data_IF_298270497931
#
_entry.id   IF_298270497931
#
_cell.length_a   1.000
_cell.length_b   1.000
_cell.length_c   1.000
_cell.angle_alpha   90.00
_cell.angle_beta   90.00
_cell.angle_gamma   90.00
#
_symmetry.space_group_name_H-M   'P 1'
#
loop_
_entity.id
_entity.type
_entity.pdbx_description
1 polymer ?
#
# COMPACT_ATOMS: atom_id res chain seq x y z
N UNK A 1 85.45 10.86 5.12
CA UNK A 1 84.39 11.56 4.61
C UNK A 1 83.16 11.51 3.86
N UNK A 2 83.42 10.35 2.98
CA UNK A 2 82.94 10.09 1.41
C UNK A 2 81.57 9.06 1.70
N UNK A 3 81.87 8.26 2.58
CA UNK A 3 81.13 7.31 2.96
C UNK A 3 79.72 7.06 3.48
N UNK A 4 79.76 8.17 5.16
CA UNK A 4 79.01 8.01 5.61
C UNK A 4 77.60 9.49 4.94
N UNK A 5 77.75 10.11 4.17
CA UNK A 5 76.83 10.77 3.59
C UNK A 5 76.04 10.24 2.84
N UNK A 6 76.80 8.66 1.81
CA UNK A 6 75.51 8.13 1.23
C UNK A 6 74.84 7.26 1.95
N UNK A 7 74.99 7.03 3.14
CA UNK A 7 74.44 6.53 4.39
C UNK A 7 72.75 7.09 4.82
N UNK A 8 73.38 8.09 4.93
CA UNK A 8 72.21 8.93 5.03
C UNK A 8 71.15 9.48 4.64
N UNK A 9 71.67 9.61 2.96
CA UNK A 9 70.95 9.49 1.82
C UNK A 9 70.02 8.41 1.56
N UNK A 10 70.65 7.09 1.74
CA UNK A 10 69.59 6.22 1.84
C UNK A 10 68.59 5.78 2.53
N UNK A 11 68.78 6.66 3.79
CA UNK A 11 67.69 6.42 4.92
C UNK A 11 66.73 7.01 4.50
N UNK A 12 66.64 8.43 3.87
CA UNK A 12 65.20 9.60 3.54
C UNK A 12 64.30 9.24 2.71
N UNK A 13 65.13 8.42 1.76
CA UNK A 13 64.23 7.46 0.36
C UNK A 13 63.02 6.58 1.31
N UNK A 14 63.09 6.15 2.12
CA UNK A 14 62.45 5.08 2.70
C UNK A 14 61.23 5.31 3.59
N UNK A 15 61.37 7.03 3.94
CA UNK A 15 60.40 7.24 4.69
C UNK A 15 59.17 7.86 3.93
N UNK A 16 58.54 7.34 2.72
CA UNK A 16 57.51 8.42 1.62
C UNK A 16 56.58 7.77 1.39
N UNK A 17 56.74 6.24 1.73
CA UNK A 17 55.44 5.15 1.49
C UNK A 17 54.66 5.17 2.81
N UNK A 18 54.09 5.86 3.58
CA UNK A 18 52.62 5.08 4.83
C UNK A 18 52.07 6.12 4.32
N UNK A 19 51.58 7.44 3.35
CA UNK A 19 50.41 7.87 3.24
C UNK A 19 49.31 7.22 3.25
N UNK A 20 48.81 6.57 4.25
CA UNK A 20 47.59 5.44 4.33
C UNK A 20 46.44 6.50 3.64
N UNK A 21 46.35 5.82 2.52
CA UNK A 21 45.11 6.23 1.73
C UNK A 21 43.72 5.83 1.87
N UNK A 22 43.32 6.85 3.35
CA UNK A 22 42.11 6.89 3.41
C UNK A 22 41.34 7.03 2.52
N UNK A 23 40.05 6.08 2.37
CA UNK A 23 38.97 6.69 1.10
C UNK A 23 38.41 7.94 1.75
N UNK A 24 38.71 8.92 1.63
CA UNK A 24 37.65 10.11 2.12
C UNK A 24 36.22 9.41 1.17
N UNK A 25 35.63 8.66 2.49
CA UNK A 25 34.44 8.07 1.72
C UNK A 25 33.49 9.20 1.33
N UNK A 26 33.39 9.73 0.11
CA UNK A 26 32.45 11.06 0.32
C UNK A 26 30.90 10.09 0.53
N UNK A 27 30.54 10.34 1.85
CA UNK A 27 29.29 10.39 2.09
C UNK A 27 28.28 10.74 1.35
N UNK A 28 28.61 10.81 0.32
CA UNK A 28 27.05 10.43 -0.71
C UNK A 28 25.45 10.23 0.37
N UNK A 29 25.51 10.75 1.03
CA UNK A 29 24.15 11.14 2.16
C UNK A 29 23.24 11.22 0.57
N UNK A 30 23.13 9.82 -0.07
CA UNK A 30 21.84 9.65 -0.76
C UNK A 30 21.11 9.87 -0.52
N UNK A 31 20.30 11.03 -0.15
CA UNK A 31 19.26 10.87 0.47
C UNK A 31 17.81 10.59 -0.36
N UNK A 32 18.06 9.47 0.10
CA UNK A 32 16.95 8.92 -0.33
C UNK A 32 15.33 9.22 -0.38
N UNK A 33 14.93 10.07 -1.71
CA UNK A 33 14.13 10.78 -1.84
C UNK A 33 13.05 10.03 -1.17
N UNK A 34 12.02 9.94 -0.12
CA UNK A 34 11.19 9.11 0.75
C UNK A 34 9.88 9.54 -0.22
N UNK A 35 9.55 8.92 -1.77
CA UNK A 35 8.70 9.00 -2.91
C UNK A 35 7.47 9.00 -1.84
N UNK A 36 6.68 9.90 -2.00
CA UNK A 36 5.51 10.40 -1.36
C UNK A 36 4.48 9.20 -1.39
N UNK A 37 4.49 8.06 -0.32
CA UNK A 37 3.50 7.33 -0.28
C UNK A 37 2.25 7.62 -0.09
N UNK A 38 0.97 7.44 -1.52
CA UNK A 38 0.33 7.74 -1.92
C UNK A 38 -0.71 7.16 -0.45
N UNK A 39 -1.67 7.29 0.50
CA UNK A 39 -2.42 6.15 1.01
C UNK A 39 -4.08 6.43 0.46
N UNK A 40 -4.58 5.41 0.34
CA UNK A 40 -6.26 4.94 0.15
C UNK A 40 -6.98 5.27 0.86
N UNK A 41 -8.07 5.88 -0.17
CA UNK A 41 -9.27 5.95 0.44
C UNK A 41 -9.64 5.19 2.10
N UNK A 42 -9.83 4.26 1.73
CA UNK A 42 -10.26 3.18 2.91
C UNK A 42 -8.75 3.16 4.00
N UNK A 43 -7.49 3.75 3.72
CA UNK A 43 -6.61 3.74 4.20
C UNK A 43 -6.47 4.68 5.27
N UNK A 44 -7.04 6.08 4.69
CA UNK A 44 -7.26 7.14 5.48
C UNK A 44 -8.70 6.97 6.12
N UNK A 45 -9.85 6.67 5.45
CA UNK A 45 -10.93 6.20 6.60
C UNK A 45 -10.95 5.64 7.86
N UNK A 46 -9.98 4.14 7.47
CA UNK A 46 -9.81 3.46 9.07
C UNK A 46 -8.89 4.10 10.08
N UNK A 47 -7.73 5.02 9.72
CA UNK A 47 -7.01 5.62 10.27
C UNK A 47 -7.23 6.44 10.77
N UNK A 48 -8.33 7.96 10.24
CA UNK A 48 -8.28 9.26 10.81
C UNK A 48 -9.64 9.41 11.35
N UNK A 49 -10.76 8.77 10.15
CA UNK A 49 -12.06 9.28 9.78
C UNK A 49 -13.09 8.19 10.42
N UNK A 50 -12.70 7.10 11.27
CA UNK A 50 -13.55 6.46 11.53
C UNK A 50 -15.19 7.01 12.26
N UNK A 51 -14.84 8.08 13.35
CA UNK A 51 -15.64 8.64 13.48
C UNK A 51 -17.18 9.01 12.83
N UNK A 52 -16.69 9.39 11.52
CA UNK A 52 -17.86 9.46 10.63
C UNK A 52 -18.91 8.36 10.54
N UNK A 53 -18.41 7.18 10.80
CA UNK A 53 -19.02 5.61 10.87
C UNK A 53 -19.56 5.15 12.13
N UNK A 54 -19.57 6.08 12.67
CA UNK A 54 -19.67 5.32 14.32
C UNK A 54 -21.22 5.62 14.30
N UNK A 55 -21.53 4.43 14.77
CA UNK A 55 -23.28 4.22 15.52
C UNK A 55 -23.92 4.31 13.60
N UNK A 56 -23.53 4.17 12.99
CA UNK A 56 -24.38 3.93 11.70
C UNK A 56 -23.99 2.43 10.52
N UNK A 57 -25.14 2.55 10.25
CA UNK A 57 -25.50 0.59 9.12
C UNK A 57 -24.47 1.15 8.21
N UNK A 58 -23.52 0.75 7.79
CA UNK A 58 -22.70 1.12 6.72
C UNK A 58 -22.67 0.29 5.17
N UNK A 59 -22.93 0.84 3.87
CA UNK A 59 -23.59 -0.17 2.70
C UNK A 59 -22.11 0.27 2.29
N UNK A 60 -21.35 -0.10 1.45
CA UNK A 60 -20.20 -0.52 0.83
C UNK A 60 -20.29 -0.65 -0.47
N UNK A 61 -20.22 -0.12 -1.51
CA UNK A 61 -20.10 0.29 -2.85
C UNK A 61 -18.92 -0.15 -3.32
N UNK A 62 -18.25 -1.18 -4.29
CA UNK A 62 -16.92 -2.04 -4.22
C UNK A 62 -17.31 -2.84 -5.14
N UNK A 63 -15.66 -3.00 -5.87
CA UNK A 63 -15.26 -4.62 -6.61
C UNK A 63 -14.49 -4.95 -6.16
N UNK A 64 -13.95 -6.16 -6.88
CA UNK A 64 -12.56 -6.71 -6.65
C UNK A 64 -11.14 -5.96 -6.42
N UNK A 65 -10.96 -4.93 -7.42
CA UNK A 65 -10.01 -4.31 -6.53
C UNK A 65 -10.26 -3.47 -6.25
N UNK A 66 -11.11 -2.88 -4.77
CA UNK A 66 -11.33 -2.53 -3.70
C UNK A 66 -10.33 -2.81 -2.31
N UNK A 67 -9.21 -2.32 -2.68
CA UNK A 67 -8.00 -3.40 -1.93
C UNK A 67 -7.08 -2.00 -1.43
N UNK A 68 -6.38 -2.29 -0.26
CA UNK A 68 -5.40 -1.47 0.69
C UNK A 68 -4.24 -1.88 0.13
N UNK A 69 -3.16 -0.81 0.65
CA UNK A 69 -1.84 -1.50 0.23
C UNK A 69 -1.48 -3.01 0.60
N UNK A 70 -2.06 -3.77 1.35
CA UNK A 70 -1.82 -5.13 1.44
C UNK A 70 -2.43 -5.84 1.01
N UNK A 71 -3.05 -5.63 0.17
CA UNK A 71 -3.99 -6.57 -0.69
C UNK A 71 -5.27 -7.30 -0.29
N UNK A 72 -5.37 -6.28 0.97
CA UNK A 72 -6.92 -6.79 1.44
C UNK A 72 -7.98 -5.88 1.32
N UNK A 73 -9.29 -7.02 1.00
CA UNK A 73 -10.47 -5.95 0.25
C UNK A 73 -11.14 -5.14 1.32
N UNK A 74 -11.85 -3.89 0.91
CA UNK A 74 -11.83 -3.08 1.67
C UNK A 74 -12.98 -4.01 2.60
N UNK A 75 -13.98 -4.46 1.96
CA UNK A 75 -14.97 -5.50 2.72
C UNK A 75 -14.78 -6.05 4.32
N UNK A 76 -13.49 -7.20 4.20
CA UNK A 76 -13.00 -7.70 4.74
C UNK A 76 -12.32 -6.26 6.19
N UNK A 77 -11.74 -5.31 4.99
CA UNK A 77 -10.78 -4.38 6.77
C UNK A 77 -12.77 -4.03 7.25
N UNK A 78 -13.69 -3.55 6.05
CA UNK A 78 -14.99 -2.97 6.78
C UNK A 78 -15.49 -3.80 8.19
N UNK A 79 -15.73 -4.89 7.69
CA UNK A 79 -16.52 -6.36 8.38
C UNK A 79 -15.83 -6.59 9.75
N UNK A 80 -14.41 -6.53 9.83
CA UNK A 80 -13.88 -7.14 10.83
C UNK A 80 -13.17 -5.96 11.94
N UNK A 81 -13.82 -4.37 11.56
CA UNK A 81 -13.68 -3.50 11.88
C UNK A 81 -14.71 -3.80 13.37
N UNK A 82 -13.69 -3.61 14.68
CA UNK A 82 -15.20 -3.65 15.79
C UNK A 82 -15.84 -2.34 16.30
N UNK A 83 -15.94 -1.27 15.16
CA UNK A 83 -16.61 0.23 15.72
C UNK A 83 -17.16 0.00 14.38
N UNK A 84 -17.41 -0.50 13.13
CA UNK A 84 -18.01 -0.33 11.94
C UNK A 84 -18.94 -1.27 12.04
N UNK A 85 -20.26 -1.13 11.93
CA UNK A 85 -21.65 -1.98 11.54
C UNK A 85 -21.71 -2.12 9.88
N UNK A 86 -21.26 -2.82 9.07
CA UNK A 86 -21.04 -3.48 8.07
C UNK A 86 -22.45 -4.13 7.64
N UNK A 87 -23.29 -4.19 6.92
CA UNK A 87 -24.61 -4.30 6.76
C UNK A 87 -24.83 -4.58 5.24
N UNK A 88 -24.23 -3.85 4.11
CA UNK A 88 -25.00 -4.21 3.28
C UNK A 88 -23.53 -3.96 2.22
N UNK A 89 -23.30 -4.49 1.11
CA UNK A 89 -22.39 -5.07 0.04
C UNK A 89 -23.34 -4.47 -1.68
N UNK A 90 -22.88 -3.76 -2.33
CA UNK A 90 -23.03 -3.23 -3.64
C UNK A 90 -21.93 -3.12 -4.60
N UNK A 91 -22.30 -4.60 -5.62
CA UNK A 91 -21.53 -4.38 -6.82
C UNK A 91 -21.80 -4.32 -7.92
N UNK A 92 -20.69 -4.00 -9.22
CA UNK A 92 -21.46 -4.02 -10.20
C UNK A 92 -21.84 -5.34 -10.89
N UNK A 93 -21.56 -6.00 -12.41
CA UNK A 93 -22.57 -7.43 -12.47
C UNK A 93 -21.71 -8.60 -12.21
N UNK A 94 -20.81 -8.82 -11.91
CA UNK A 94 -19.67 -9.85 -11.79
C UNK A 94 -19.88 -9.96 -10.14
N UNK A 95 -20.41 -9.68 -9.23
CA UNK A 95 -20.52 -9.43 -7.88
C UNK A 95 -19.42 -8.39 -7.13
N UNK A 96 -19.60 -8.35 -5.71
CA UNK A 96 -18.51 -7.81 -5.05
C UNK A 96 -17.01 -8.18 -4.90
N UNK A 97 -17.27 -9.88 -5.19
CA UNK A 97 -16.26 -11.09 -4.74
C UNK A 97 -15.46 -11.49 -6.03
N UNK A 98 -16.23 -11.40 -7.31
CA UNK A 98 -15.47 -11.54 -8.90
C UNK A 98 -16.77 -12.97 -8.97
N UNK A 99 -17.47 -13.49 -8.23
CA UNK A 99 -18.05 -14.65 -7.80
C UNK A 99 -19.61 -14.89 -8.63
N UNK A 100 -20.00 -13.80 -9.16
CA UNK A 100 -21.14 -13.73 -10.31
C UNK A 100 -21.37 -13.92 -11.63
N UNK A 101 -22.17 -14.48 -11.89
CA UNK A 101 -21.42 -14.84 -13.36
C UNK A 101 -22.51 -13.58 -13.74
N UNK A 102 -21.73 -13.23 -15.11
CA UNK A 102 -22.18 -11.69 -15.98
C UNK A 102 -23.72 -12.43 -16.86
N UNK A 103 -24.93 -11.86 -16.61
CA UNK A 103 -26.21 -11.55 -18.24
C UNK A 103 -27.03 -12.68 -16.82
N UNK A 104 -27.53 -12.66 -15.69
CA UNK A 104 -28.83 -12.41 -15.42
C UNK A 104 -29.00 -11.00 -14.31
N UNK A 105 -29.86 -10.52 -14.35
CA UNK A 105 -29.90 -9.48 -13.51
C UNK A 105 -31.25 -10.18 -12.45
N UNK A 106 -30.46 -10.45 -11.18
CA UNK A 106 -31.24 -11.09 -10.08
C UNK A 106 -30.70 -10.41 -8.71
N UNK A 107 -31.28 -10.40 -8.28
CA UNK A 107 -31.91 -10.09 -6.35
C UNK A 107 -30.76 -10.25 -5.79
N UNK A 108 -30.89 -9.64 -4.36
CA UNK A 108 -30.23 -9.22 -3.41
C UNK A 108 -29.98 -10.98 -2.83
N UNK A 109 -28.59 -10.95 -2.62
CA UNK A 109 -27.58 -12.78 -1.55
C UNK A 109 -27.40 -12.43 -0.81
N UNK A 110 -27.57 -12.67 0.54
CA UNK A 110 -26.77 -13.25 1.64
C UNK A 110 -25.36 -13.82 1.40
N UNK A 111 -24.11 -12.73 2.00
CA UNK A 111 -22.74 -13.41 1.63
C UNK A 111 -22.56 -14.53 2.71
N UNK A 112 -22.08 -15.18 2.33
CA UNK A 112 -22.18 -17.15 2.94
C UNK A 112 -21.03 -16.64 3.91
N UNK A 113 -20.20 -16.20 3.76
CA UNK A 113 -19.07 -15.45 4.58
C UNK A 113 -19.08 -15.01 6.05
N UNK A 114 -19.90 -14.24 5.39
CA UNK A 114 -20.56 -13.18 6.24
C UNK A 114 -21.74 -13.44 7.53
N UNK A 115 -22.99 -14.32 6.83
CA UNK A 115 -24.05 -14.97 7.38
C UNK A 115 -25.32 -13.66 7.52
N UNK A 116 -25.10 -12.97 7.18
CA UNK A 116 -26.26 -11.85 7.42
C UNK A 116 -26.14 -10.06 6.30
N UNK A 117 -25.13 -10.39 5.74
CA UNK A 117 -24.71 -9.13 4.48
C UNK A 117 -25.30 -9.52 3.38
N UNK A 118 -26.17 -8.21 3.02
CA UNK A 118 -27.02 -8.73 1.94
C UNK A 118 -26.11 -8.05 0.55
N UNK A 119 -25.60 -8.82 -0.30
CA UNK A 119 -25.05 -7.88 -1.86
C UNK A 119 -26.29 -7.69 -2.33
N UNK A 120 -26.41 -6.11 -3.44
CA UNK A 120 -27.09 -5.71 -4.37
C UNK A 120 -26.47 -5.15 -5.73
N UNK A 121 -27.17 -6.15 -6.58
CA UNK A 121 -26.40 -5.37 -7.96
C UNK A 121 -26.64 -4.05 -8.75
N UNK A 122 -25.97 -3.14 -8.62
CA UNK A 122 -26.15 -2.07 -9.36
C UNK A 122 -26.02 -1.91 -10.83
N UNK A 123 -26.75 -2.37 -11.60
CA UNK A 123 -27.52 -2.34 -13.13
C UNK A 123 -29.08 -1.97 -13.51
N UNK A 124 -29.55 -0.90 -13.58
CA UNK A 124 -30.63 -0.79 -13.80
C UNK A 124 -30.48 0.18 -15.10
N UNK A 125 -30.17 0.30 -15.68
CA UNK A 125 -30.38 2.21 -17.22
C UNK A 125 -31.32 0.88 -18.47
N UNK A 126 -32.75 1.23 -18.23
CA UNK A 126 -33.25 0.99 -19.14
C UNK A 126 -33.07 2.12 -20.56
N UNK A 127 -32.31 2.02 -20.94
CA UNK A 127 -32.33 2.74 -22.25
C UNK A 127 -33.37 3.00 -23.30
N UNK A 128 -34.27 3.55 -22.57
CA UNK A 128 -35.70 3.66 -23.94
C UNK A 128 -34.70 4.90 -24.67
N UNK A 129 -34.71 4.66 -26.10
CA UNK A 129 -34.24 5.62 -27.10
C UNK A 129 -35.73 5.96 -27.51
N UNK A 130 -35.87 6.85 -27.28
CA UNK A 130 -37.37 7.57 -27.81
C UNK A 130 -37.16 8.88 -28.81
#
# INVERSE_FOLDING_TARGET
MKKTVSFILASFLMMSTLTAASPAEERIVTKKEKKASVKTGIETLLSSNLSWLKGKRVGLITNPTGIDANMKSSVDLLFEHPNIKLTALYGPEHGVRGDAQAGEGVESYTDEKQGFLFTLFLWKNKKTNS
#
